data_IF_224579615036
#
_entry.id   IF_224579615036
#
_cell.length_a   1.000
_cell.length_b   1.000
_cell.length_c   1.000
_cell.angle_alpha   90.00
_cell.angle_beta   90.00
_cell.angle_gamma   90.00
#
_symmetry.space_group_name_H-M   'P 1'
#
loop_
_entity.id
_entity.type
_entity.pdbx_description
1 polymer ?
#
# COMPACT_ATOMS: atom_id res chain seq x y z
N UNK A 1 -28.32 -24.73 -21.30
CA UNK A 1 -28.84 -23.31 -20.44
C UNK A 1 -27.84 -23.51 -19.37
N UNK A 2 -26.60 -22.21 -19.79
CA UNK A 2 -25.55 -22.00 -19.24
C UNK A 2 -25.39 -21.18 -18.58
N UNK A 3 -25.66 -20.94 -17.12
CA UNK A 3 -25.72 -20.23 -16.21
C UNK A 3 -24.29 -19.34 -16.05
N UNK A 4 -24.49 -18.03 -16.61
CA UNK A 4 -23.24 -17.01 -16.36
C UNK A 4 -23.42 -16.26 -15.30
N UNK A 5 -22.35 -16.10 -14.07
CA UNK A 5 -22.78 -15.02 -13.12
C UNK A 5 -21.95 -14.34 -12.99
N UNK A 6 -22.61 -12.70 -13.34
CA UNK A 6 -21.67 -11.59 -13.18
C UNK A 6 -22.18 -11.12 -12.45
N UNK A 7 -21.71 -10.37 -11.68
CA UNK A 7 -22.32 -9.41 -10.20
C UNK A 7 -21.99 -7.96 -11.05
N UNK A 8 -23.32 -6.79 -10.55
CA UNK A 8 -23.06 -5.63 -10.94
C UNK A 8 -22.71 -4.82 -9.53
N UNK A 9 -21.68 -4.24 -9.85
CA UNK A 9 -20.72 -3.49 -8.95
C UNK A 9 -21.62 -2.26 -8.51
N UNK A 10 -21.52 -2.14 -7.13
CA UNK A 10 -22.49 -0.93 -6.73
C UNK A 10 -21.54 -0.59 -5.15
N UNK A 11 -20.98 -1.37 -4.76
CA UNK A 11 -19.81 -1.50 -3.67
C UNK A 11 -18.46 -1.97 -3.98
N UNK A 12 -17.18 -1.67 -3.55
CA UNK A 12 -16.19 -2.69 -3.69
C UNK A 12 -15.94 -3.62 -3.21
N UNK A 13 -16.45 -4.34 -3.76
CA UNK A 13 -16.62 -6.37 -3.40
C UNK A 13 -16.13 -6.97 -4.41
N UNK A 14 -14.85 -7.62 -3.96
CA UNK A 14 -14.17 -8.59 -4.61
C UNK A 14 -14.57 -9.58 -4.70
N UNK A 15 -15.96 -9.86 -5.29
CA UNK A 15 -16.50 -11.55 -5.41
C UNK A 15 -16.10 -11.36 -6.77
N UNK A 16 -15.55 -11.91 -6.96
CA UNK A 16 -15.21 -12.75 -8.46
C UNK A 16 -16.27 -12.66 -9.41
N UNK A 17 -17.64 -13.48 -9.20
CA UNK A 17 -18.46 -13.79 -9.77
C UNK A 17 -20.03 -12.81 -9.94
N UNK A 18 -20.69 -13.09 -11.65
CA UNK A 18 -21.77 -12.50 -11.46
C UNK A 18 -23.06 -13.74 -12.26
N UNK A 19 -23.76 -13.81 -11.36
CA UNK A 19 -25.04 -14.59 -12.28
C UNK A 19 -26.13 -13.58 -13.35
N UNK A 20 -26.10 -13.86 -14.62
CA UNK A 20 -26.94 -13.39 -15.42
C UNK A 20 -27.81 -14.46 -15.58
N UNK A 21 -28.86 -14.32 -16.12
CA UNK A 21 -30.04 -14.88 -16.79
C UNK A 21 -29.90 -14.58 -17.99
N UNK A 22 -29.81 -15.51 -19.12
CA UNK A 22 -29.39 -14.49 -20.57
C UNK A 22 -30.81 -15.16 -21.37
N UNK A 23 -31.60 -14.65 -22.03
CA UNK A 23 -32.95 -15.15 -22.12
C UNK A 23 -32.49 -14.78 -24.12
N UNK A 24 -31.22 -14.56 -24.72
CA UNK A 24 -30.88 -14.23 -25.77
C UNK A 24 -29.49 -13.88 -26.45
N UNK A 25 -29.12 -13.75 -27.04
CA UNK A 25 -27.73 -13.98 -27.51
C UNK A 25 -26.88 -13.09 -27.53
N UNK A 26 -25.78 -12.76 -26.11
CA UNK A 26 -25.39 -11.61 -25.44
C UNK A 26 -23.88 -12.00 -25.93
N UNK A 27 -23.35 -10.82 -26.48
CA UNK A 27 -21.84 -11.05 -26.42
C UNK A 27 -21.09 -10.47 -25.22
N UNK A 28 -20.67 -10.80 -24.06
CA UNK A 28 -20.13 -9.66 -23.37
C UNK A 28 -18.33 -9.77 -23.37
N UNK A 29 -17.93 -8.26 -23.08
CA UNK A 29 -16.62 -8.42 -22.90
C UNK A 29 -16.09 -8.03 -21.30
N UNK A 30 -15.28 -8.67 -20.95
CA UNK A 30 -14.94 -8.82 -19.49
C UNK A 30 -13.87 -7.77 -19.45
N UNK A 31 -13.69 -6.25 -19.35
CA UNK A 31 -12.57 -5.80 -18.99
C UNK A 31 -12.08 -5.77 -17.85
N UNK A 32 -11.19 -6.46 -17.20
CA UNK A 32 -10.36 -6.50 -15.90
C UNK A 32 -9.47 -5.58 -15.68
N UNK A 33 -9.73 -4.34 -15.25
CA UNK A 33 -8.75 -3.45 -14.53
C UNK A 33 -7.91 -3.99 -13.54
N UNK A 34 -6.61 -3.80 -13.47
CA UNK A 34 -5.90 -3.97 -12.53
C UNK A 34 -6.30 -2.93 -11.09
N UNK A 35 -7.14 -3.23 -10.13
CA UNK A 35 -7.40 -2.18 -9.18
C UNK A 35 -6.38 -1.96 -7.99
N UNK A 36 -5.84 -1.43 -7.98
CA UNK A 36 -4.67 -1.15 -6.68
C UNK A 36 -5.44 -1.10 -5.42
N UNK A 37 -5.34 -1.93 -4.80
CA UNK A 37 -5.37 -1.75 -3.05
C UNK A 37 -5.31 -0.52 -2.46
N UNK A 38 -6.25 -0.06 -2.24
CA UNK A 38 -6.42 1.95 -1.74
C UNK A 38 -4.89 1.39 -0.67
N UNK A 39 -5.00 0.61 0.06
CA UNK A 39 -3.85 0.67 1.50
C UNK A 39 -3.06 0.34 0.73
N UNK A 40 -1.81 -0.14 -0.38
CA UNK A 40 -0.93 -0.39 -0.64
C UNK A 40 0.43 0.73 -0.37
N UNK A 41 -0.30 1.86 -0.66
CA UNK A 41 0.96 2.87 -0.49
C UNK A 41 0.51 3.89 1.49
N UNK A 42 0.01 3.06 1.77
CA UNK A 42 -0.03 3.26 3.24
C UNK A 42 0.07 2.69 4.62
N UNK A 43 0.92 1.52 4.20
CA UNK A 43 0.71 0.38 4.76
C UNK A 43 1.80 -0.94 4.42
N UNK A 44 3.00 -1.50 4.86
CA UNK A 44 3.59 -2.58 4.65
C UNK A 44 3.81 -3.48 5.20
N UNK A 45 4.26 -4.31 5.08
CA UNK A 45 5.40 -5.71 5.52
C UNK A 45 7.23 -4.83 6.23
N UNK A 46 7.08 -4.38 7.25
CA UNK A 46 8.40 -3.55 7.46
C UNK A 46 10.08 -4.50 8.08
N UNK A 47 9.56 -5.43 9.08
CA UNK A 47 10.70 -5.69 9.09
C UNK A 47 10.35 -7.91 9.56
N UNK A 48 11.21 -8.14 9.15
CA UNK A 48 10.74 -9.81 9.47
C UNK A 48 12.08 -10.50 10.15
N UNK A 49 11.74 -11.37 11.26
CA UNK A 49 12.68 -12.40 12.29
C UNK A 49 11.90 -13.72 11.30
N UNK A 50 12.50 -14.38 11.37
CA UNK A 50 12.26 -16.08 10.50
C UNK A 50 13.30 -16.85 11.02
N UNK A 51 13.85 -16.58 11.54
CA UNK A 51 15.60 -17.43 12.18
C UNK A 51 16.06 -16.60 13.14
N UNK A 52 16.08 -16.95 14.26
CA UNK A 52 16.57 -16.30 15.11
C UNK A 52 17.88 -17.13 15.85
N UNK A 53 18.74 -17.01 16.31
CA UNK A 53 19.79 -17.57 16.85
C UNK A 53 19.74 -18.21 18.42
N UNK A 54 20.41 -19.25 18.48
CA UNK A 54 20.47 -20.09 19.74
C UNK A 54 20.30 -19.34 21.20
N UNK A 55 21.18 -17.98 20.84
CA UNK A 55 21.03 -17.87 22.39
C UNK A 55 19.72 -16.72 22.70
N UNK A 56 18.96 -15.94 21.61
CA UNK A 56 18.02 -15.49 22.00
C UNK A 56 17.12 -15.64 20.83
N UNK A 57 16.00 -16.48 21.50
CA UNK A 57 14.63 -17.13 20.71
C UNK A 57 13.80 -16.32 20.61
N UNK A 58 12.88 -15.55 20.45
CA UNK A 58 11.64 -14.45 20.67
C UNK A 58 10.48 -15.64 19.82
N UNK A 59 10.91 -16.17 19.02
CA UNK A 59 10.05 -16.94 18.25
C UNK A 59 9.76 -16.38 16.86
N UNK A 60 9.07 -16.59 15.65
CA UNK A 60 9.46 -15.79 14.48
C UNK A 60 7.96 -14.91 15.01
N UNK A 61 8.42 -13.32 14.30
CA UNK A 61 7.51 -12.34 13.93
C UNK A 61 7.73 -11.32 13.24
N UNK A 62 6.83 -10.63 12.79
CA UNK A 62 6.50 -9.60 11.87
C UNK A 62 6.25 -8.81 11.80
N UNK A 63 6.35 -7.29 11.27
CA UNK A 63 5.97 -5.98 11.96
C UNK A 63 5.09 -5.55 10.20
N UNK A 64 4.50 -4.94 10.76
CA UNK A 64 3.63 -4.07 9.62
C UNK A 64 3.64 -2.67 10.35
N UNK A 65 4.44 -1.62 9.31
CA UNK A 65 3.98 -0.49 9.64
C UNK A 65 2.89 0.17 8.86
N UNK A 66 2.36 1.28 9.65
CA UNK A 66 1.29 1.99 8.93
C UNK A 66 1.98 3.59 8.56
N UNK A 67 2.55 4.14 7.71
CA UNK A 67 3.45 4.98 7.36
C UNK A 67 2.33 6.53 6.50
N UNK A 68 1.26 5.84 6.94
CA UNK A 68 0.37 7.07 6.44
C UNK A 68 0.11 8.51 8.02
N UNK A 69 -0.64 9.47 7.42
CA UNK A 69 -0.96 10.00 8.53
C UNK A 69 -2.12 9.61 8.98
N UNK A 70 -2.79 8.72 8.84
CA UNK A 70 -4.19 8.14 9.69
C UNK A 70 -4.00 7.29 10.15
N UNK A 71 -4.97 7.04 10.82
CA UNK A 71 -5.36 5.61 12.08
C UNK A 71 -6.15 4.38 10.88
N UNK A 72 -5.54 3.51 10.60
CA UNK A 72 -5.76 2.13 9.74
C UNK A 72 -6.88 1.37 10.46
N UNK A 73 -7.92 1.30 9.97
CA UNK A 73 -8.80 0.23 10.72
C UNK A 73 -8.37 -0.91 9.49
N UNK A 74 -7.97 -1.95 10.22
CA UNK A 74 -7.59 -3.30 10.01
C UNK A 74 -8.68 -4.19 10.56
N UNK A 75 -9.46 -4.60 11.01
CA UNK A 75 -10.34 -5.13 11.36
C UNK A 75 -11.30 -6.57 10.20
N UNK A 76 -11.03 -7.51 10.49
CA UNK A 76 -11.13 -8.88 10.00
C UNK A 76 -10.19 -8.67 8.38
N UNK A 77 -9.07 -8.31 8.59
CA UNK A 77 -8.02 -8.44 7.94
C UNK A 77 -7.26 -9.70 7.59
N UNK A 78 -6.47 -9.73 7.01
CA UNK A 78 -5.94 -11.67 7.31
C UNK A 78 -4.32 -11.36 6.89
N UNK A 79 -3.49 -12.02 7.61
CA UNK A 79 -2.05 -12.23 7.70
C UNK A 79 -1.31 -13.22 7.41
N UNK A 80 -1.21 -14.18 6.44
CA UNK A 80 -0.67 -15.50 5.84
C UNK A 80 0.67 -15.58 5.19
N UNK A 81 0.72 -17.05 5.83
CA UNK A 81 2.14 -17.45 5.00
C UNK A 81 2.05 -18.01 3.47
N UNK A 82 3.17 -19.00 3.05
CA UNK A 82 3.10 -19.25 1.86
C UNK A 82 1.55 -20.43 2.16
N UNK A 83 1.19 -21.36 2.98
CA UNK A 83 0.34 -22.16 2.88
C UNK A 83 -1.19 -21.79 3.38
N UNK A 84 -1.93 -21.89 2.63
CA UNK A 84 -3.44 -21.35 2.45
C UNK A 84 -4.04 -21.61 3.71
N UNK A 85 -4.08 -22.66 4.49
CA UNK A 85 -4.50 -22.53 5.99
C UNK A 85 -4.09 -21.87 6.58
N UNK A 86 -2.43 -21.42 6.76
CA UNK A 86 -2.24 -20.59 8.11
C UNK A 86 -2.76 -19.24 7.60
N UNK A 87 -3.68 -18.93 8.63
CA UNK A 87 -4.51 -17.47 8.58
C UNK A 87 -4.23 -17.14 9.94
N UNK A 88 -3.89 -15.52 10.17
CA UNK A 88 -4.66 -14.91 11.28
C UNK A 88 -5.15 -13.89 10.49
N UNK A 89 -6.37 -13.58 11.69
CA UNK A 89 -7.21 -12.79 11.20
C UNK A 89 -7.67 -11.74 12.14
N UNK A 90 -7.43 -9.96 11.75
CA UNK A 90 -7.32 -9.45 12.72
C UNK A 90 -8.56 -9.11 13.43
N UNK A 91 -8.80 -9.11 14.97
CA UNK A 91 -9.82 -8.94 15.83
C UNK A 91 -11.37 -7.55 15.14
N UNK A 92 -12.14 -7.63 15.64
CA UNK A 92 -12.74 -6.65 15.22
C UNK A 92 -12.58 -5.23 16.23
N UNK A 93 -12.52 -3.87 15.09
CA UNK A 93 -12.04 -2.64 15.60
C UNK A 93 -10.58 -2.44 16.07
N UNK A 94 -9.81 -3.20 15.34
CA UNK A 94 -8.53 -3.33 15.49
C UNK A 94 -8.02 -2.55 14.49
N UNK A 95 -7.17 -1.12 15.31
CA UNK A 95 -6.71 -0.56 14.56
C UNK A 95 -5.12 0.18 14.62
N UNK A 96 -4.29 0.32 13.66
CA UNK A 96 -3.16 1.02 13.50
C UNK A 96 -2.78 2.22 13.64
N UNK A 97 -2.25 2.84 14.05
CA UNK A 97 -2.26 4.52 14.83
C UNK A 97 -1.48 4.91 13.03
N UNK A 98 -1.56 6.11 12.78
CA UNK A 98 -1.04 6.60 12.42
C UNK A 98 0.42 6.63 12.82
N UNK A 99 1.53 6.28 11.48
CA UNK A 99 2.98 6.65 11.82
C UNK A 99 3.33 5.40 12.95
N UNK A 100 2.59 4.64 13.21
CA UNK A 100 3.19 3.23 13.75
C UNK A 100 3.59 1.94 13.25
N UNK A 101 3.87 1.03 14.47
CA UNK A 101 4.15 -0.11 13.81
C UNK A 101 3.34 -0.94 14.99
N UNK A 102 2.99 -2.21 14.51
CA UNK A 102 1.98 -3.33 15.05
C UNK A 102 2.95 -4.45 14.31
N UNK A 103 3.33 -5.71 15.54
CA UNK A 103 4.01 -6.45 15.68
C UNK A 103 2.94 -7.80 15.84
N UNK A 104 3.30 -8.72 14.27
CA UNK A 104 2.91 -9.84 14.69
C UNK A 104 3.35 -10.95 14.96
N UNK A 105 3.09 -11.85 16.32
CA UNK A 105 3.91 -12.66 16.59
C UNK A 105 3.90 -13.85 17.11
N UNK A 106 4.22 -15.57 16.88
CA UNK A 106 4.20 -16.22 16.67
C UNK A 106 3.69 -17.12 18.11
N UNK A 107 4.13 -16.44 18.96
CA UNK A 107 3.66 -16.55 20.70
C UNK A 107 4.32 -15.35 21.54
N UNK A 108 3.00 -14.81 22.35
CA UNK A 108 3.16 -13.63 22.41
C UNK A 108 3.59 -13.47 23.80
N UNK A 109 3.99 -14.47 24.56
CA UNK A 109 4.55 -14.83 25.63
C UNK A 109 6.22 -14.54 25.61
N UNK A 110 6.82 -15.63 24.77
CA UNK A 110 8.03 -15.62 24.42
C UNK A 110 8.28 -14.16 23.69
N UNK A 111 7.23 -13.53 22.46
CA UNK A 111 7.88 -12.17 22.16
C UNK A 111 7.66 -11.04 23.48
N UNK A 112 6.63 -11.32 23.86
CA UNK A 112 7.23 -10.26 25.56
C UNK A 112 8.00 -10.34 26.81
N UNK A 113 8.52 -11.24 26.57
CA UNK A 113 9.55 -11.85 27.70
C UNK A 113 10.71 -11.40 26.92
N UNK A 114 11.07 -11.44 25.42
CA UNK A 114 12.03 -11.11 25.14
C UNK A 114 12.48 -9.20 24.67
N UNK A 115 11.05 -8.63 24.13
CA UNK A 115 10.72 -7.34 24.08
C UNK A 115 10.10 -6.86 25.16
N UNK A 116 10.28 -6.92 26.14
CA UNK A 116 9.08 -6.30 27.49
C UNK A 116 9.18 -4.71 27.47
N UNK A 117 9.64 -3.71 26.27
CA UNK A 117 9.65 -2.95 25.89
C UNK A 117 8.49 -2.36 25.12
N UNK A 118 8.55 -3.60 24.25
CA UNK A 118 7.40 -3.07 23.02
C UNK A 118 5.91 -3.47 23.54
N UNK A 119 4.85 -2.57 23.39
CA UNK A 119 3.44 -2.51 23.65
C UNK A 119 2.52 -2.94 22.64
N UNK A 120 2.55 -2.71 21.49
CA UNK A 120 2.06 -2.66 20.35
C UNK A 120 2.52 -4.04 19.69
N UNK A 121 1.91 -5.19 20.34
CA UNK A 121 1.80 -6.71 19.28
C UNK A 121 0.49 -7.47 19.44
N UNK A 122 0.15 -8.47 18.55
CA UNK A 122 -0.32 -8.99 18.66
C UNK A 122 -0.35 -10.31 18.32
N UNK A 123 -0.43 -11.33 19.26
CA UNK A 123 -0.07 -12.97 18.92
C UNK A 123 -1.40 -13.65 18.54
N UNK A 124 -1.22 -15.13 19.46
CA UNK A 124 -0.40 -16.34 18.58
C UNK A 124 -1.08 -16.23 17.29
N UNK A 125 0.02 -16.28 16.36
CA UNK A 125 -0.16 -16.34 14.80
C UNK A 125 -0.45 -18.07 14.54
N UNK A 126 0.33 -19.41 15.38
CA UNK A 126 -0.26 -20.32 15.03
C UNK A 126 0.88 -21.41 14.55
N UNK A 127 1.23 -20.80 14.10
CA UNK A 127 2.87 -20.84 12.68
C UNK A 127 3.58 -20.05 12.83
N UNK A 128 4.69 -20.88 12.48
CA UNK A 128 6.44 -20.00 12.07
C UNK A 128 6.54 -19.43 10.69
N UNK A 129 7.39 -19.34 10.37
CA UNK A 129 7.70 -18.60 9.25
C UNK A 129 9.37 -19.81 8.92
N UNK A 130 9.10 -19.63 7.23
CA UNK A 130 10.23 -20.55 7.21
C UNK A 130 11.78 -20.12 7.34
N UNK A 131 13.05 -20.71 7.50
CA UNK A 131 13.94 -20.14 7.59
C UNK A 131 14.86 -20.26 6.11
N UNK A 132 14.18 -20.61 5.13
CA UNK A 132 14.74 -20.56 3.71
C UNK A 132 13.77 -20.28 2.65
N UNK A 133 13.26 -18.94 3.32
CA UNK A 133 12.32 -18.30 2.19
C UNK A 133 10.54 -18.46 2.35
N UNK A 134 10.01 -17.64 2.57
CA UNK A 134 8.62 -17.85 2.49
C UNK A 134 8.12 -16.63 1.59
N UNK A 135 6.59 -16.65 1.27
CA UNK A 135 6.04 -15.91 0.94
C UNK A 135 4.82 -15.62 1.94
N UNK A 136 5.38 -14.29 2.38
CA UNK A 136 4.10 -13.36 3.53
C UNK A 136 2.90 -12.63 2.90
N UNK A 137 1.67 -12.15 3.12
CA UNK A 137 0.47 -11.59 2.16
C UNK A 137 -0.07 -11.22 3.79
N UNK A 138 -0.15 -9.66 3.44
CA UNK A 138 -1.48 -9.17 3.73
C UNK A 138 -2.36 -8.57 3.30
N UNK A 139 -3.66 -9.43 3.44
CA UNK A 139 -4.94 -9.25 2.50
C UNK A 139 -5.85 -7.89 3.55
N UNK A 140 -6.44 -7.17 2.94
CA UNK A 140 -7.75 -6.53 3.54
C UNK A 140 -8.66 -7.89 3.54
N UNK A 141 -10.14 -7.00 4.06
CA UNK A 141 -11.10 -7.87 5.12
C UNK A 141 -12.30 -8.20 3.58
N UNK A 142 -11.68 -7.81 2.67
CA UNK A 142 -12.34 -8.47 1.21
C UNK A 142 -11.40 -9.25 0.73
N UNK A 143 -10.97 -9.83 1.17
CA UNK A 143 -9.43 -10.63 0.59
C UNK A 143 -8.47 -10.09 -0.77
N UNK A 144 -8.75 -8.54 -0.76
CA UNK A 144 -8.01 -7.78 -2.23
C UNK A 144 -6.35 -8.06 -1.15
N UNK A 145 -5.09 -8.00 -2.07
CA UNK A 145 -3.76 -7.96 -2.01
C UNK A 145 -3.45 -6.54 -1.14
N UNK A 146 -3.27 -6.49 0.21
CA UNK A 146 -2.66 -5.27 0.47
C UNK A 146 -1.12 -5.39 0.39
N UNK A 147 -0.62 -6.10 0.63
CA UNK A 147 1.08 -6.12 0.87
C UNK A 147 1.70 -7.57 0.46
N UNK A 148 2.63 -7.69 0.69
CA UNK A 148 3.31 -9.63 0.42
C UNK A 148 4.96 -8.72 0.18
N UNK A 149 5.82 -9.87 0.59
CA UNK A 149 6.91 -10.04 0.55
C UNK A 149 7.10 -11.79 0.28
N UNK A 150 7.77 -12.05 -0.55
CA UNK A 150 8.66 -13.62 -1.05
C UNK A 150 10.15 -13.39 -0.83
N UNK A 151 10.67 -13.62 0.40
CA UNK A 151 11.94 -13.12 1.13
C UNK A 151 12.40 -14.87 0.84
N UNK A 152 13.92 -15.04 0.94
CA UNK A 152 14.90 -16.09 0.34
C UNK A 152 15.82 -15.56 1.73
N UNK A 153 16.54 -16.84 1.91
CA UNK A 153 18.05 -16.83 2.71
C UNK A 153 19.19 -16.63 2.01
N UNK A 154 18.76 -16.49 0.71
CA UNK A 154 20.03 -16.77 -0.42
C UNK A 154 19.65 -15.52 -1.14
N UNK A 155 21.24 -15.13 -2.00
CA UNK A 155 21.17 -13.95 -2.71
C UNK A 155 20.29 -14.24 -3.52
N UNK A 156 19.30 -13.11 -4.19
CA UNK A 156 19.63 -11.54 -3.86
C UNK A 156 19.62 -11.00 -2.63
N UNK A 157 18.80 -11.84 -1.93
CA UNK A 157 18.17 -11.47 -0.40
C UNK A 157 19.59 -11.25 0.45
N UNK A 158 19.03 -10.61 1.79
CA UNK A 158 20.46 -10.34 2.57
C UNK A 158 20.41 -11.59 3.19
N UNK A 159 21.54 -12.31 3.97
CA UNK A 159 21.54 -13.59 4.18
C UNK A 159 21.75 -13.62 6.13
N UNK A 160 22.23 -12.29 5.85
CA UNK A 160 22.72 -11.99 7.85
C UNK A 160 21.76 -12.64 8.91
N UNK A 161 20.12 -12.07 8.53
CA UNK A 161 19.08 -12.41 9.06
C UNK A 161 18.62 -14.20 9.48
N UNK A 162 19.77 -15.03 8.80
CA UNK A 162 19.13 -16.41 8.49
C UNK A 162 20.25 -16.68 9.94
N UNK A 163 19.85 -17.23 10.96
CA UNK A 163 20.28 -17.73 12.21
C UNK A 163 21.57 -16.79 12.95
N UNK A 164 21.93 -15.48 12.27
CA UNK A 164 22.77 -14.68 13.05
C UNK A 164 22.10 -13.63 14.37
N UNK A 165 20.92 -14.16 14.40
CA UNK A 165 20.24 -12.76 15.44
C UNK A 165 19.72 -11.50 15.17
N UNK A 166 19.92 -11.47 13.63
CA UNK A 166 19.63 -10.13 13.10
C UNK A 166 17.89 -10.07 12.32
N UNK A 167 17.54 -9.29 12.10
CA UNK A 167 16.41 -9.30 11.45
C UNK A 167 16.64 -8.68 9.80
N UNK A 168 15.54 -8.95 8.76
CA UNK A 168 15.27 -8.44 7.52
C UNK A 168 14.86 -7.44 7.91
N UNK A 169 15.42 -6.39 7.83
CA UNK A 169 14.43 -4.72 7.66
C UNK A 169 14.30 -4.10 5.72
N UNK A 170 13.15 -3.42 5.72
CA UNK A 170 12.53 -2.84 4.77
C UNK A 170 13.42 -1.35 5.16
N UNK A 171 13.91 -1.16 4.23
CA UNK A 171 15.13 0.07 4.23
C UNK A 171 14.59 1.50 4.40
N UNK A 172 12.86 1.33 3.70
CA UNK A 172 12.55 2.77 3.50
C UNK A 172 10.76 2.22 3.18
N UNK A 173 9.71 2.67 3.91
CA UNK A 173 8.55 2.47 3.72
C UNK A 173 7.87 2.50 1.98
N UNK A 174 8.58 3.43 1.88
CA UNK A 174 8.47 3.74 0.26
C UNK A 174 8.58 3.09 -0.94
N UNK A 175 9.66 2.49 -0.63
CA UNK A 175 10.60 1.23 -1.83
C UNK A 175 9.39 0.00 -1.76
N UNK A 176 9.29 -0.21 -3.27
CA UNK A 176 8.70 -1.79 -3.44
C UNK A 176 9.48 -2.63 -2.43
N UNK A 177 8.50 -3.06 -1.34
CA UNK A 177 9.24 -4.02 -0.68
C UNK A 177 9.03 -5.76 -1.26
N UNK A 178 8.66 -5.72 -2.13
CA UNK A 178 8.38 -7.40 -3.06
C UNK A 178 9.80 -7.86 -3.74
N UNK A 179 11.18 -6.41 -4.07
CA UNK A 179 12.41 -6.74 -4.30
C UNK A 179 13.25 -6.73 -3.19
N UNK A 180 14.02 -7.60 -3.49
CA UNK A 180 15.60 -7.98 -2.43
C UNK A 180 16.52 -6.60 -1.98
N UNK A 181 16.40 -5.84 -2.97
CA UNK A 181 16.98 -4.28 -3.33
C UNK A 181 16.86 -3.01 -2.15
N UNK A 182 15.62 -3.87 -1.35
CA UNK A 182 15.03 -2.54 -0.67
C UNK A 182 14.95 -3.15 0.51
N UNK A 183 15.71 -4.19 0.79
CA UNK A 183 15.40 -4.89 2.19
C UNK A 183 17.00 -5.11 2.60
N UNK A 184 17.53 -5.29 3.63
CA UNK A 184 18.68 -5.25 4.62
C UNK A 184 18.32 -5.79 5.75
N UNK A 185 19.59 -6.61 5.98
CA UNK A 185 19.67 -7.00 7.25
C UNK A 185 19.99 -6.09 8.92
N UNK A 186 19.79 -6.43 9.53
CA UNK A 186 19.60 -5.36 10.85
C UNK A 186 20.88 -5.11 10.88
N UNK A 187 21.20 -3.73 11.57
CA UNK A 187 22.34 -3.00 12.07
C UNK A 187 22.32 -3.69 13.37
N UNK A 188 21.37 -3.38 14.37
CA UNK A 188 20.86 -3.56 15.44
C UNK A 188 20.74 -5.31 15.93
N UNK A 189 21.46 -5.91 16.75
CA UNK A 189 21.24 -7.40 17.32
C UNK A 189 19.64 -7.20 17.44
N UNK A 190 18.82 -8.49 17.22
CA UNK A 190 17.85 -9.05 17.29
C UNK A 190 16.62 -7.52 16.61
N UNK A 191 16.70 -7.25 15.95
CA UNK A 191 15.99 -6.07 15.50
C UNK A 191 15.33 -5.00 15.76
N UNK A 192 14.85 -4.18 15.53
CA UNK A 192 13.50 -2.90 15.87
C UNK A 192 12.04 -3.12 16.25
N UNK A 193 11.87 -4.06 16.64
CA UNK A 193 10.43 -4.04 16.69
C UNK A 193 9.90 -3.24 17.63
N UNK A 194 8.79 -2.95 17.07
CA UNK A 194 7.87 -1.45 17.64
C UNK A 194 8.46 -0.06 17.43
N UNK A 195 10.01 -0.06 16.89
CA UNK A 195 10.74 1.08 16.30
C UNK A 195 10.87 1.79 14.89
N UNK A 196 11.22 2.23 14.74
CA UNK A 196 11.76 2.71 13.20
C UNK A 196 13.12 1.69 12.60
N UNK A 197 13.19 1.33 12.17
CA UNK A 197 14.27 -0.02 11.63
C UNK A 197 15.69 0.43 11.45
N UNK A 198 16.52 0.23 11.99
CA UNK A 198 18.32 0.05 11.93
C UNK A 198 18.71 0.22 10.92
N UNK A 199 18.40 0.00 9.70
CA UNK A 199 18.87 0.19 8.23
C UNK A 199 17.93 1.24 7.52
N UNK A 200 16.78 1.86 8.61
CA UNK A 200 16.36 2.86 7.91
C UNK A 200 17.44 4.17 7.42
N UNK A 201 17.08 4.43 5.83
CA UNK A 201 17.53 5.45 5.26
C UNK A 201 16.45 6.21 4.79
N UNK A 202 16.40 7.28 5.50
CA UNK A 202 15.18 8.42 5.42
C UNK A 202 15.83 8.62 3.61
N UNK A 203 15.57 8.53 2.69
CA UNK A 203 15.23 8.67 1.32
C UNK A 203 15.98 10.39 1.38
N UNK A 204 16.21 10.44 2.16
CA UNK A 204 17.28 12.26 2.25
C UNK A 204 18.43 12.16 1.89
N UNK A 205 19.30 12.92 1.10
CA UNK A 205 20.15 13.22 0.05
C UNK A 205 21.29 12.31 -0.45
N UNK A 206 21.07 11.27 -1.21
CA UNK A 206 21.04 11.37 -2.60
C UNK A 206 19.61 11.84 -3.16
N UNK A 207 19.40 12.82 -3.41
CA UNK A 207 18.32 13.84 -3.78
C UNK A 207 18.82 13.06 -5.48
N UNK A 208 19.38 12.43 -6.20
CA UNK A 208 19.65 11.98 -7.35
C UNK A 208 19.07 10.69 -7.74
N UNK A 209 18.36 9.75 -6.31
CA UNK A 209 18.42 8.12 -6.36
C UNK A 209 17.07 8.01 -6.67
N UNK A 210 15.99 8.68 -6.00
CA UNK A 210 14.96 8.48 -5.80
C UNK A 210 13.92 9.73 -6.54
N UNK A 211 14.59 10.44 -7.58
CA UNK A 211 13.66 11.56 -7.51
C UNK A 211 12.91 10.59 -9.22
N UNK A 212 11.93 11.44 -9.60
CA UNK A 212 11.03 10.74 -11.24
C UNK A 212 11.86 10.97 -11.97
N UNK A 213 12.24 10.26 -13.06
CA UNK A 213 13.44 10.31 -14.02
C UNK A 213 13.29 11.09 -15.24
N UNK A 214 11.43 11.08 -15.20
CA UNK A 214 10.47 11.76 -15.87
C UNK A 214 9.08 12.37 -15.28
N UNK A 215 8.65 13.93 -16.02
CA UNK A 215 7.40 14.13 -15.91
C UNK A 215 6.13 12.87 -16.22
N UNK A 216 5.59 12.47 -15.00
CA UNK A 216 4.28 11.74 -15.18
C UNK A 216 3.12 12.25 -14.60
N UNK A 217 2.08 12.05 -15.13
CA UNK A 217 0.87 12.39 -14.24
C UNK A 217 -0.35 10.76 -14.31
N UNK A 218 -0.40 10.59 -13.72
CA UNK A 218 -1.54 9.00 -13.29
C UNK A 218 -3.18 9.31 -13.08
N UNK A 219 -3.40 8.71 -13.75
CA UNK A 219 -5.44 8.04 -13.93
C UNK A 219 -5.25 8.81 -12.07
N UNK A 220 -6.33 9.36 -12.21
CA UNK A 220 -7.18 9.46 -10.92
C UNK A 220 -7.54 8.44 -10.09
N UNK A 221 -7.09 8.00 -8.86
CA UNK A 221 -8.33 7.03 -8.34
C UNK A 221 -8.57 7.55 -6.62
N UNK A 222 -10.43 7.03 -6.51
CA UNK A 222 -10.75 6.14 -7.66
C UNK A 222 -11.25 6.83 -8.61
N UNK A 223 -11.73 6.06 -9.87
CA UNK A 223 -11.99 6.46 -10.81
C UNK A 223 -13.52 5.78 -11.71
N UNK A 224 -14.33 5.32 -11.49
CA UNK A 224 -15.35 6.54 -10.69
C UNK A 224 -15.12 7.15 -9.61
N UNK A 225 -15.60 7.84 -8.67
CA UNK A 225 -15.42 8.65 -7.46
C UNK A 225 -16.25 8.87 -6.84
N UNK A 226 -16.77 9.06 -5.34
CA UNK A 226 -18.02 9.98 -4.46
C UNK A 226 -17.21 9.96 -3.29
N UNK A 227 -17.21 11.29 -3.11
CA UNK A 227 -16.77 12.86 -4.01
C UNK A 227 -15.45 13.22 -4.08
N UNK A 228 -14.57 12.45 -3.48
CA UNK A 228 -13.15 12.36 -3.38
C UNK A 228 -12.52 11.55 -4.58
N UNK A 229 -11.30 12.22 -4.87
CA UNK A 229 -10.43 11.36 -5.39
C UNK A 229 -8.89 12.05 -5.28
N UNK A 230 -7.83 10.57 -5.71
CA UNK A 230 -6.73 11.57 -5.40
C UNK A 230 -5.84 11.45 -6.74
N UNK A 231 -5.11 12.87 -7.26
CA UNK A 231 -4.31 12.77 -8.40
C UNK A 231 -2.81 12.17 -8.42
N UNK A 232 -1.95 11.29 -8.41
CA UNK A 232 -0.91 11.31 -8.44
C UNK A 232 -0.12 11.75 -9.65
N UNK A 233 1.36 12.57 -9.27
CA UNK A 233 2.28 12.93 -10.22
C UNK A 233 3.86 13.14 -10.19
N UNK A 234 4.75 12.83 -11.19
CA UNK A 234 6.13 13.21 -10.79
C UNK A 234 6.69 13.91 -11.24
N UNK A 235 7.43 14.73 -10.61
CA UNK A 235 8.35 15.70 -10.88
C UNK A 235 10.21 15.82 -10.91
N UNK A 236 10.08 15.01 -12.13
CA UNK A 236 11.92 14.94 -11.67
C UNK A 236 12.69 15.85 -11.85
N UNK A 237 12.05 17.85 -10.98
CA UNK A 237 13.02 18.79 -11.18
C UNK A 237 11.76 20.24 -10.67
N UNK A 238 12.81 20.61 -9.82
CA UNK A 238 11.89 21.41 -9.41
C UNK A 238 11.18 22.58 -10.42
N UNK A 239 9.95 22.84 -10.51
CA UNK A 239 9.22 23.15 -11.25
C UNK A 239 8.17 24.06 -11.14
N UNK A 240 7.75 25.20 -11.69
CA UNK A 240 6.03 25.75 -11.29
C UNK A 240 5.24 24.61 -11.66
N UNK A 241 4.22 24.27 -11.01
CA UNK A 241 3.22 23.50 -11.37
C UNK A 241 2.22 23.79 -11.40
N UNK A 242 1.50 23.69 -12.34
CA UNK A 242 0.06 24.17 -12.39
C UNK A 242 -1.28 22.87 -12.77
N UNK A 243 -2.03 22.67 -11.64
CA UNK A 243 -3.27 21.60 -11.81
C UNK A 243 -4.40 21.50 -11.49
N UNK A 244 -4.95 21.77 -12.99
CA UNK A 244 -6.74 22.49 -12.82
C UNK A 244 -7.61 21.76 -13.77
N UNK A 245 -8.63 21.79 -12.65
CA UNK A 245 -10.23 20.22 -13.05
C UNK A 245 -11.21 21.65 -14.40
N UNK A 246 -11.67 20.86 -15.33
CA UNK A 246 -12.53 21.64 -16.55
C UNK A 246 -13.28 20.53 -16.41
N UNK A 247 -14.70 21.36 -16.64
CA UNK A 247 -16.22 20.24 -17.35
C UNK A 247 -15.84 19.97 -18.93
N UNK A 248 -16.95 19.39 -19.22
CA UNK A 248 -16.61 18.56 -20.40
C UNK A 248 -16.44 19.55 -21.75
N UNK A 249 -16.93 20.74 -21.14
CA UNK A 249 -17.57 21.92 -22.39
C UNK A 249 -15.42 23.23 -22.31
N UNK A 250 -14.66 22.38 -21.60
CA UNK A 250 -13.78 23.55 -21.47
C UNK A 250 -13.68 24.13 -20.66
N UNK A 251 -15.23 24.01 -19.83
CA UNK A 251 -14.62 25.47 -18.46
C UNK A 251 -14.31 24.99 -17.23
N UNK A 252 -13.23 25.94 -17.19
CA UNK A 252 -12.57 25.72 -15.54
C UNK A 252 -13.19 25.69 -14.54
N UNK A 253 -13.16 24.53 -13.42
CA UNK A 253 -13.88 24.49 -12.52
C UNK A 253 -13.17 24.63 -10.94
N UNK A 254 -11.53 24.18 -11.25
CA UNK A 254 -11.10 24.62 -10.08
C UNK A 254 -9.64 24.32 -10.55
N UNK A 255 -8.58 25.05 -9.92
CA UNK A 255 -7.24 24.80 -9.68
C UNK A 255 -6.60 24.23 -8.31
N UNK A 256 -6.10 22.76 -8.44
CA UNK A 256 -5.77 22.13 -7.39
C UNK A 256 -4.69 22.64 -6.85
N UNK A 257 -3.66 22.81 -8.02
CA UNK A 257 -2.20 23.41 -7.69
C UNK A 257 -1.86 24.24 -8.42
N UNK A 258 -1.23 25.29 -7.73
CA UNK A 258 -0.56 26.17 -8.72
C UNK A 258 0.40 27.39 -7.94
N UNK A 259 1.81 26.73 -7.70
CA UNK A 259 2.71 26.73 -7.18
C UNK A 259 4.20 26.13 -7.27
N UNK A 260 5.70 27.01 -6.97
CA UNK A 260 6.70 26.42 -7.24
C UNK A 260 6.45 25.12 -6.64
N UNK A 261 6.96 24.04 -6.99
CA UNK A 261 7.12 22.73 -6.56
C UNK A 261 8.35 22.12 -6.90
N UNK A 262 8.86 21.60 -5.25
CA UNK A 262 10.13 20.75 -5.58
C UNK A 262 9.66 19.28 -6.46
N UNK A 263 11.34 18.23 -7.29
CA UNK A 263 11.12 17.19 -7.40
C UNK A 263 10.84 16.33 -6.68
N UNK A 264 9.95 15.17 -6.97
CA UNK A 264 9.71 14.14 -6.25
C UNK A 264 7.67 13.57 -6.88
N UNK A 265 7.81 12.48 -5.96
CA UNK A 265 6.26 12.09 -6.16
C UNK A 265 5.50 12.97 -5.54
N UNK A 266 4.42 13.56 -6.61
CA UNK A 266 3.30 14.01 -5.33
C UNK A 266 1.81 13.75 -5.43
N UNK A 267 0.69 13.72 -4.60
CA UNK A 267 -0.26 13.70 -4.31
C UNK A 267 -1.09 14.73 -4.15
N UNK A 268 -2.03 15.15 -5.14
CA UNK A 268 -3.38 16.19 -4.96
C UNK A 268 -4.43 15.68 -4.89
N UNK A 269 -5.56 16.06 -3.61
CA UNK A 269 -6.80 15.62 -3.48
C UNK A 269 -7.82 16.41 -3.92
N UNK A 270 -8.90 16.03 -4.87
CA UNK A 270 -10.09 16.89 -5.33
C UNK A 270 -11.90 16.29 -4.92
N UNK A 271 -12.30 17.36 -3.93
CA UNK A 271 -13.25 16.63 -3.12
C UNK A 271 -14.37 16.68 -4.18
N UNK A 272 -14.47 17.12 -5.51
CA UNK A 272 -15.88 17.59 -6.25
C UNK A 272 -16.33 18.79 -5.69
N UNK A 273 -15.47 19.98 -5.38
CA UNK A 273 -15.96 21.02 -5.12
C UNK A 273 -15.12 22.08 -6.29
N UNK A 274 -16.15 23.23 -6.63
CA UNK A 274 -15.63 24.31 -7.37
C UNK A 274 -14.33 25.58 -6.77
N UNK A 275 -14.03 26.69 -7.56
CA UNK A 275 -13.43 27.29 -6.90
C UNK A 275 -13.83 28.24 -5.37
N UNK A 276 -14.97 28.12 -5.76
CA UNK A 276 -16.17 28.90 -4.57
C UNK A 276 -17.03 27.61 -3.61
N UNK A 277 -16.23 26.23 -3.75
CA UNK A 277 -16.13 25.70 -2.18
C UNK A 277 -18.07 24.78 -2.72
N UNK A 278 -18.63 25.09 -4.02
CA UNK A 278 -19.61 24.66 -4.02
C UNK A 278 -19.89 23.05 -4.68
N UNK A 279 -19.92 22.31 -4.30
CA UNK A 279 -19.85 21.08 -4.69
C UNK A 279 -20.60 20.97 -6.48
N UNK A 280 -19.61 20.47 -7.31
CA UNK A 280 -20.48 20.46 -8.72
C UNK A 280 -21.31 19.18 -9.15
N UNK A 281 -21.74 19.07 -10.34
CA UNK A 281 -22.69 17.99 -10.41
C UNK A 281 -22.09 16.90 -11.25
N UNK A 282 -22.86 15.09 -10.80
CA UNK A 282 -22.15 14.33 -11.43
C UNK A 282 -22.12 14.36 -12.64
N UNK A 283 -20.88 13.60 -13.12
CA UNK A 283 -20.33 13.70 -14.55
C UNK A 283 -18.81 13.39 -15.00
N UNK A 284 -18.37 13.98 -16.47
CA UNK A 284 -16.98 13.79 -16.88
C UNK A 284 -16.54 14.58 -16.63
N UNK A 285 -15.17 14.96 -15.75
CA UNK A 285 -14.64 16.03 -15.93
C UNK A 285 -12.92 16.00 -16.51
N UNK A 286 -12.44 16.81 -16.68
CA UNK A 286 -11.22 17.27 -17.56
C UNK A 286 -10.09 17.58 -16.41
N UNK A 287 -8.86 16.98 -15.76
CA UNK A 287 -7.68 17.34 -15.50
C UNK A 287 -6.51 17.31 -16.17
N UNK A 288 -5.46 18.68 -15.98
CA UNK A 288 -4.67 19.25 -16.86
C UNK A 288 -3.61 19.40 -15.75
N UNK A 289 -2.40 18.97 -15.98
CA UNK A 289 -1.00 19.35 -15.36
C UNK A 289 -0.14 19.82 -16.53
N UNK A 290 0.45 21.31 -16.11
CA UNK A 290 1.59 21.68 -17.08
C UNK A 290 2.82 21.85 -15.91
N UNK A 291 3.57 21.56 -16.00
CA UNK A 291 4.90 21.71 -15.01
C UNK A 291 6.27 21.53 -16.27
N UNK A 292 6.73 23.00 -16.27
CA UNK A 292 7.82 23.34 -17.25
C UNK A 292 7.26 23.01 -18.60
N UNK A 293 8.01 22.12 -19.38
CA UNK A 293 7.18 21.96 -20.86
C UNK A 293 6.49 20.80 -20.92
N UNK A 294 6.28 20.16 -19.48
CA UNK A 294 5.69 19.44 -19.54
C UNK A 294 3.86 19.55 -19.78
N UNK A 295 3.18 18.68 -20.39
CA UNK A 295 1.80 19.31 -20.64
C UNK A 295 1.27 17.87 -20.61
N UNK A 296 -0.02 17.42 -19.49
CA UNK A 296 -0.94 16.53 -19.93
C UNK A 296 -2.23 16.14 -19.50
N UNK A 297 -2.87 15.60 -20.04
CA UNK A 297 -4.13 15.74 -19.94
C UNK A 297 -5.27 14.72 -19.58
N UNK A 298 -5.79 14.12 -18.60
CA UNK A 298 -6.77 12.92 -18.21
C UNK A 298 -8.58 13.37 -17.58
N UNK A 299 -8.75 12.22 -17.75
CA UNK A 299 -10.73 12.09 -17.83
C UNK A 299 -10.53 11.48 -16.41
N UNK A 300 -11.43 12.16 -15.67
CA UNK A 300 -12.41 11.27 -14.58
C UNK A 300 -13.61 11.50 -14.42
N UNK A 301 -14.52 10.41 -13.77
CA UNK A 301 -15.84 10.66 -13.78
C UNK A 301 -16.34 10.79 -12.51
N UNK A 302 -17.03 11.64 -11.71
CA UNK A 302 -17.78 11.79 -10.52
C UNK A 302 -19.08 10.77 -10.41
N UNK A 303 -19.38 10.57 -9.66
CA UNK A 303 -20.28 9.74 -9.57
C UNK A 303 -21.55 10.62 -8.79
N UNK A 304 -22.84 10.36 -8.37
CA UNK A 304 -23.59 10.91 -7.68
C UNK A 304 -23.48 10.65 -5.64
#
# INVERSE_FOLDING_TARGET
MSLLVLRHWSEPSYDDSVTMYLDQDLSLVANFMDVQNPYQDLISINEINYNSNDDFDPGDWVEIHNFSDQSLNISGWKFMDSDDSHIFTFPEGFTIEASSYLVLCQDSAEFSQAYPEVQNYIGSLGFGFSGSGELLRLLDNYEGLVDYVDYDDSEPWPTEPDGSGRTLELINPLLDNSISESWASSTDQYGTPGYINSTYNSLSRDEDALLPTEFAMYQNYPNPFNPITNIKYDLPADAHTVMEVFDIMGKHVKTLVDENQTAGFKTIKWDATNSTGNNVAAGMYIYQIKSGSYNETKKMILLK
#
